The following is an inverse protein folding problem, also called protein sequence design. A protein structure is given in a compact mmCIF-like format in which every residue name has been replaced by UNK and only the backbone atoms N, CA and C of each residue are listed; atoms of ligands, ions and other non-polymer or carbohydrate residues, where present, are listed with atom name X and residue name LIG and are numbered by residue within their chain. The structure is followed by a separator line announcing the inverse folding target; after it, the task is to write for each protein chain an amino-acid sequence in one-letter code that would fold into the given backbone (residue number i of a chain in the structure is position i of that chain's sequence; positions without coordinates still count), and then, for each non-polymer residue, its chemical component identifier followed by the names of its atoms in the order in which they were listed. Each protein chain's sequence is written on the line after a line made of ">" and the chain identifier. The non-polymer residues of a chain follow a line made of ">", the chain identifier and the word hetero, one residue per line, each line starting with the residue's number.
data_IF_136682610619
#
_entry.id   IF_136682610619
#
_cell.length_a   1.000
_cell.length_b   1.000
_cell.length_c   1.000
_cell.angle_alpha   90.00
_cell.angle_beta   90.00
_cell.angle_gamma   90.00
#
_symmetry.space_group_name_H-M   'P 1'
#
loop_
_entity.id
_entity.type
_entity.pdbx_description
1 polymer ?
#
# COMPACT_ATOMS: atom_id res chain seq x y z
N UNK A 1 6.89 5.65 -27.11
CA UNK A 1 7.06 6.43 -26.24
C UNK A 1 7.49 6.22 -24.61
N UNK A 2 8.25 6.64 -24.40
CA UNK A 2 8.59 6.24 -22.66
C UNK A 2 8.09 7.55 -21.33
N UNK A 3 6.91 7.25 -20.88
CA UNK A 3 6.97 8.34 -19.99
C UNK A 3 7.96 9.09 -18.95
N UNK A 4 8.04 10.24 -18.86
CA UNK A 4 8.88 10.83 -17.86
C UNK A 4 8.78 10.61 -16.50
N UNK A 5 9.61 10.45 -15.70
CA UNK A 5 9.57 9.82 -14.16
C UNK A 5 8.51 10.89 -13.32
N UNK A 6 8.48 12.30 -13.69
CA UNK A 6 7.63 13.21 -13.17
C UNK A 6 6.10 13.16 -13.91
N UNK A 7 5.73 12.26 -14.98
CA UNK A 7 4.70 11.88 -15.55
C UNK A 7 4.06 10.83 -14.39
N UNK A 8 4.84 9.45 -14.66
CA UNK A 8 4.31 8.88 -13.88
C UNK A 8 3.89 8.86 -12.19
N UNK A 9 4.81 9.81 -11.79
CA UNK A 9 4.75 10.27 -10.28
C UNK A 9 3.37 10.91 -10.31
N UNK A 10 3.08 12.00 -11.19
CA UNK A 10 1.86 12.99 -11.38
C UNK A 10 0.24 11.83 -11.27
N UNK A 11 0.91 10.10 -12.13
CA UNK A 11 -0.46 9.50 -12.43
C UNK A 11 -0.49 8.88 -11.14
N UNK A 12 0.41 8.24 -10.32
CA UNK A 12 0.55 7.66 -9.04
C UNK A 12 -0.39 8.89 -8.05
N UNK A 13 0.32 9.69 -7.72
CA UNK A 13 -0.66 10.92 -7.04
C UNK A 13 -1.99 10.72 -7.34
N UNK A 14 -2.65 11.38 -8.82
CA UNK A 14 -3.97 11.17 -8.83
C UNK A 14 -4.51 9.84 -8.60
N UNK A 15 -3.78 8.50 -8.63
CA UNK A 15 -4.86 7.53 -8.75
C UNK A 15 -4.88 6.93 -7.28
N UNK A 16 -3.92 7.25 -6.67
CA UNK A 16 -3.74 7.02 -5.28
C UNK A 16 -5.29 7.54 -4.69
N UNK A 17 -5.31 9.52 -4.88
CA UNK A 17 -6.21 9.98 -4.55
C UNK A 17 -7.51 9.35 -4.68
N UNK A 18 -7.72 8.98 -6.13
CA UNK A 18 -8.85 8.56 -6.42
C UNK A 18 -9.56 6.98 -5.62
N UNK A 19 -8.64 6.54 -5.73
CA UNK A 19 -8.96 5.29 -4.77
C UNK A 19 -8.93 5.61 -3.40
N UNK A 20 -8.67 6.81 -2.74
CA UNK A 20 -8.96 6.78 -1.41
C UNK A 20 -10.04 7.63 -1.39
N UNK A 21 -10.71 8.12 -2.27
CA UNK A 21 -12.08 8.63 -2.44
C UNK A 21 -13.20 7.32 -2.40
N UNK A 22 -13.05 6.31 -3.90
CA UNK A 22 -13.76 5.26 -3.95
C UNK A 22 -13.95 4.32 -2.24
N UNK A 23 -12.31 4.07 -1.56
CA UNK A 23 -12.56 3.27 -0.38
C UNK A 23 -13.39 4.58 0.75
N UNK A 24 -13.58 5.79 0.34
CA UNK A 24 -14.00 6.51 1.74
C UNK A 24 -15.71 6.52 1.87
N UNK A 25 -16.52 5.81 0.57
CA UNK A 25 -17.27 5.76 0.07
C UNK A 25 -17.72 4.45 0.67
N UNK A 26 -17.08 3.22 1.22
CA UNK A 26 -17.52 2.03 1.80
C UNK A 26 -18.48 2.03 2.65
N UNK A 27 -19.00 1.20 3.29
CA UNK A 27 -19.91 1.02 4.37
C UNK A 27 -18.85 0.71 5.22
N UNK A 28 -18.94 0.39 6.76
CA UNK A 28 -17.85 -0.20 7.59
C UNK A 28 -17.86 -1.67 7.21
N UNK A 29 -19.55 -2.33 6.84
CA UNK A 29 -18.85 -3.91 6.36
C UNK A 29 -18.22 -4.32 5.56
N UNK A 30 -17.98 -3.33 5.21
CA UNK A 30 -17.14 -4.12 3.07
C UNK A 30 -15.96 -3.67 3.55
N UNK A 31 -15.39 -3.11 4.40
CA UNK A 31 -13.99 -3.18 4.68
C UNK A 31 -13.28 -4.81 5.37
N UNK A 32 -14.47 -5.95 5.88
CA UNK A 32 -14.21 -6.92 6.09
C UNK A 32 -14.12 -7.80 5.06
N UNK A 33 -14.84 -7.45 3.74
CA UNK A 33 -15.10 -8.24 2.59
C UNK A 33 -13.75 -8.80 2.18
N UNK A 34 -13.17 -9.96 2.02
CA UNK A 34 -12.82 -11.07 1.58
C UNK A 34 -12.59 -10.31 0.10
N UNK A 35 -11.11 -9.95 -0.08
CA UNK A 35 -10.37 -9.69 -1.39
C UNK A 35 -9.91 -10.83 -2.42
N UNK A 36 -9.45 -10.70 -3.17
CA UNK A 36 -8.89 -11.41 -4.21
C UNK A 36 -7.38 -12.02 -4.05
N UNK A 37 -6.64 -11.47 -3.06
CA UNK A 37 -5.63 -11.74 -2.74
C UNK A 37 -5.91 -12.72 -1.27
N UNK A 38 -5.16 -14.05 -1.61
CA UNK A 38 -6.05 -14.93 -0.53
C UNK A 38 -5.63 -14.41 0.95
N UNK A 39 -6.83 -14.49 1.93
CA UNK A 39 -6.51 -14.58 3.41
C UNK A 39 -5.99 -12.53 3.76
N UNK A 40 -6.42 -11.86 2.75
CA UNK A 40 -6.30 -10.52 2.85
C UNK A 40 -8.28 -10.01 3.09
N UNK A 41 -8.93 -8.90 3.83
CA UNK A 41 -9.87 -8.35 3.62
C UNK A 41 -9.46 -7.33 2.37
N UNK A 42 -10.77 -6.18 2.31
CA UNK A 42 -9.89 -4.95 2.08
C UNK A 42 -9.46 -3.98 2.79
N UNK A 43 -9.78 -4.13 4.04
CA UNK A 43 -8.39 -3.23 4.76
C UNK A 43 -6.99 -3.60 4.97
N UNK A 44 -7.08 -5.08 4.95
CA UNK A 44 -5.58 -5.47 4.09
C UNK A 44 -4.94 -4.92 3.25
N UNK A 45 -5.76 -4.86 2.31
CA UNK A 45 -5.13 -4.45 0.84
C UNK A 45 -4.80 -2.95 1.45
N UNK A 46 -5.81 -2.36 1.95
CA UNK A 46 -5.31 -0.68 2.20
C UNK A 46 -3.81 -0.84 2.70
N UNK A 47 -4.23 -1.73 3.81
CA UNK A 47 -2.73 -1.26 4.52
C UNK A 47 -1.56 -1.53 4.08
N UNK A 48 -1.74 -3.11 3.38
CA UNK A 48 -0.37 -3.11 2.47
C UNK A 48 -0.28 -1.99 1.16
N UNK A 49 -0.89 -1.35 0.98
CA UNK A 49 -0.92 -0.29 0.04
C UNK A 49 -0.04 0.69 1.06
N UNK A 50 -0.34 1.08 1.97
CA UNK A 50 0.25 2.50 2.74
C UNK A 50 1.83 1.73 3.02
N UNK A 51 1.51 1.11 3.41
CA UNK A 51 3.45 0.00 3.26
C UNK A 51 4.36 -0.03 2.52
N UNK A 52 3.38 -0.17 1.13
CA UNK A 52 4.20 -0.14 -0.16
C UNK A 52 4.37 1.18 -0.37
N UNK A 53 3.47 2.04 -0.14
CA UNK A 53 3.78 3.37 -0.06
C UNK A 53 4.84 4.59 0.43
N UNK A 54 4.87 3.95 1.78
CA UNK A 54 6.24 4.09 2.48
C UNK A 54 7.61 3.38 2.56
N UNK A 55 7.38 2.72 1.62
CA UNK A 55 8.83 1.68 1.52
C UNK A 55 9.93 2.15 0.87
N UNK A 56 11.15 2.63 0.87
CA UNK A 56 12.13 2.91 -0.23
C UNK A 56 12.68 1.39 -0.63
N UNK A 57 13.51 1.87 -1.59
CA UNK A 57 14.72 0.58 -2.06
C UNK A 57 15.27 0.01 -0.80
N UNK A 58 15.96 0.89 -0.19
CA UNK A 58 16.91 0.12 0.57
C UNK A 58 16.14 -0.45 1.78
N UNK A 59 15.41 0.16 2.19
CA UNK A 59 14.28 -0.58 3.44
C UNK A 59 13.52 -2.00 2.61
N UNK A 60 13.23 -1.99 1.69
CA UNK A 60 12.68 -3.27 0.92
C UNK A 60 13.73 -3.96 1.28
N UNK A 61 15.05 -4.02 0.41
CA UNK A 61 16.11 -5.12 0.86
C UNK A 61 16.39 -5.54 1.80
N UNK A 62 16.49 -4.47 3.28
CA UNK A 62 16.52 -4.72 4.50
C UNK A 62 15.61 -6.05 4.77
N UNK A 63 14.51 -5.52 4.26
CA UNK A 63 13.01 -6.70 4.83
C UNK A 63 13.45 -7.51 4.25
N UNK A 64 13.40 -7.81 2.68
CA UNK A 64 14.01 -9.05 2.31
C UNK A 64 14.72 -9.81 3.02
N UNK A 65 15.92 -8.77 3.40
CA UNK A 65 17.12 -10.04 4.10
C UNK A 65 16.24 -10.69 5.05
N UNK A 66 15.49 -9.86 6.30
CA UNK A 66 15.20 -10.27 7.79
C UNK A 66 13.93 -11.28 7.44
N UNK A 67 12.87 -11.36 6.21
CA UNK A 67 11.97 -12.17 5.84
C UNK A 67 12.85 -13.13 5.25
N UNK A 68 13.92 -13.26 5.35
CA UNK A 68 14.56 -15.04 4.39
C UNK A 68 13.95 -15.05 2.87
N UNK A 69 14.26 -13.98 1.89
CA UNK A 69 13.38 -13.77 0.78
C UNK A 69 11.82 -14.18 1.05
N UNK A 70 11.27 -14.50 1.73
CA UNK A 70 10.01 -14.61 1.96
C UNK A 70 8.90 -13.10 1.26
N UNK A 71 8.36 -12.85 0.57
CA UNK A 71 7.47 -12.17 0.64
C UNK A 71 5.96 -12.15 0.86
N UNK A 72 5.46 -13.45 1.24
CA UNK A 72 3.86 -13.07 1.89
C UNK A 72 4.21 -13.02 3.48
N UNK A 73 5.63 -13.33 4.31
CA UNK A 73 6.11 -12.41 5.80
C UNK A 73 6.47 -11.32 5.55
N UNK A 74 6.94 -10.96 4.88
CA UNK A 74 7.43 -9.40 4.44
C UNK A 74 5.57 -8.64 4.35
N UNK A 75 5.43 -9.39 3.34
CA UNK A 75 3.98 -8.98 3.43
C UNK A 75 3.01 -8.59 4.67
N UNK A 76 2.76 -9.83 5.25
CA UNK A 76 2.05 -9.78 6.75
C UNK A 76 2.60 -8.91 7.93
N UNK A 77 4.23 -8.89 7.81
CA UNK A 77 4.65 -7.78 8.87
C UNK A 77 4.45 -6.07 8.45
N UNK A 78 4.39 -6.42 6.97
CA UNK A 78 3.87 -4.87 6.68
C UNK A 78 2.41 -4.25 7.00
N UNK A 79 1.60 -5.06 6.70
CA UNK A 79 0.21 -5.23 6.76
C UNK A 79 -0.45 -4.88 8.24
N UNK A 80 0.39 -5.13 9.50
CA UNK A 80 0.23 -5.61 10.65
C UNK A 80 0.60 -4.48 11.32
N UNK A 81 1.92 -3.78 10.60
CA UNK A 81 2.33 -2.51 10.88
C UNK A 81 1.43 -1.43 10.61
N UNK A 82 0.79 -1.52 10.06
CA UNK A 82 0.29 -0.38 9.12
C UNK A 82 -1.17 -0.17 9.27
N UNK A 83 -2.17 -1.53 9.46
CA UNK A 83 -3.49 -1.85 9.84
C UNK A 83 -3.92 -1.27 11.50
N UNK A 84 -4.47 -0.04 10.84
CA UNK A 84 -5.25 0.25 12.19
C UNK A 84 -6.36 -0.31 12.80
N UNK A 85 -6.60 -0.09 13.95
CA UNK A 85 -8.14 -0.71 14.59
C UNK A 85 -9.00 -0.09 13.57
N UNK A 86 -9.25 1.24 13.49
CA UNK A 86 -10.35 1.99 12.24
C UNK A 86 -9.86 2.06 11.06
N UNK A 87 -10.55 1.21 10.28
CA UNK A 87 -10.28 1.65 8.80
C UNK A 87 -10.46 2.67 8.13
N UNK A 88 -11.03 3.58 8.34
CA UNK A 88 -10.74 5.56 8.69
C UNK A 88 -9.24 5.89 9.10
N UNK A 89 -8.77 5.21 9.21
CA UNK A 89 -7.72 5.56 10.27
C UNK A 89 -6.42 5.46 9.52
N UNK A 90 -6.44 4.21 8.60
CA UNK A 90 -5.86 3.54 8.00
C UNK A 90 -5.79 4.08 6.46
N UNK A 91 -6.95 4.68 5.88
CA UNK A 91 -7.37 5.35 4.67
C UNK A 91 -6.78 6.56 5.11
N UNK A 92 -6.55 7.62 6.51
CA UNK A 92 -5.74 9.24 6.63
C UNK A 92 -4.31 8.40 6.35
N UNK A 93 -3.98 7.30 7.16
CA UNK A 93 -2.60 6.88 6.92
C UNK A 93 -2.36 7.36 5.39
N UNK A 94 -2.87 6.75 4.24
CA UNK A 94 -2.77 6.39 2.84
C UNK A 94 -2.64 7.74 2.31
N UNK A 95 -3.91 8.85 2.67
CA UNK A 95 -3.92 9.74 2.05
C UNK A 95 -2.70 10.34 2.22
N UNK A 96 -1.96 10.99 3.72
CA UNK A 96 -0.76 11.31 4.16
C UNK A 96 0.41 10.77 3.18
N UNK A 97 -0.33 9.64 2.76
CA UNK A 97 1.12 8.97 1.85
C UNK A 97 0.95 9.10 0.37
N UNK A 98 0.30 9.78 -0.12
CA UNK A 98 -0.17 10.24 -1.40
C UNK A 98 0.56 10.48 -1.97
N UNK A 99 1.91 12.14 -1.89
CA UNK A 99 2.86 12.97 -2.76
C UNK A 99 3.95 11.91 -2.16
N UNK A 100 4.26 10.78 -1.76
CA UNK A 100 5.69 10.11 -1.66
C UNK A 100 5.73 9.52 -2.90
N UNK A 101 7.24 9.79 -2.96
CA UNK A 101 7.39 8.93 -4.31
C UNK A 101 8.54 8.04 -3.89
N UNK A 102 8.05 6.84 -3.22
CA UNK A 102 9.06 5.54 -2.77
C UNK A 102 8.89 4.66 -3.21
N UNK A 103 9.13 3.82 -3.82
CA UNK A 103 9.43 2.66 -4.76
C UNK A 103 10.25 1.21 -4.08
N UNK A 104 9.65 0.05 -3.73
CA UNK A 104 10.37 -1.35 -3.81
C UNK A 104 11.61 -1.00 -4.96
N UNK A 105 12.45 -2.26 -4.98
CA UNK A 105 12.87 -2.63 -6.00
C UNK A 105 12.68 -3.38 -6.72
N UNK A 106 11.53 -2.91 -8.08
CA UNK A 106 11.34 -3.89 -9.04
C UNK A 106 12.32 -3.75 -9.62
N UNK A 107 12.44 -5.70 -10.06
CA UNK A 107 12.94 -5.60 -11.37
C UNK A 107 12.70 -5.06 -12.26
N UNK A 108 13.53 -5.04 -13.70
CA UNK A 108 13.60 -4.05 -14.41
C UNK A 108 12.71 -4.49 -15.66
#
# INVERSE_FOLDING_TARGET
>A
MSLAKADVWSFVHAERARLMDDLAALPPEAWATPSLCPGWDVHDVLAHLVDTAKTSRTGFARRMMAARFDFDADNAVGIARERRADPCDTLAAMRAAIPLMRTPIAPR
#
